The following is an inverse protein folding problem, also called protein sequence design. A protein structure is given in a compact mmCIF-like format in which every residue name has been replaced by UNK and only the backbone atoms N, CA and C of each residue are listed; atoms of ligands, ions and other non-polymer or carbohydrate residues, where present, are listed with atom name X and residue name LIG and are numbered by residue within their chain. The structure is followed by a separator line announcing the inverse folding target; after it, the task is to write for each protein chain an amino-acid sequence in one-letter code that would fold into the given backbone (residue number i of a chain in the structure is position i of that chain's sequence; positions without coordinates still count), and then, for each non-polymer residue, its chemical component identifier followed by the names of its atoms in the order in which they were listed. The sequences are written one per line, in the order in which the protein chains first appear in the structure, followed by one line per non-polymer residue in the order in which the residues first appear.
data_IF_072457461231
#
_entry.id   IF_072457461231
#
_cell.length_a   1.000
_cell.length_b   1.000
_cell.length_c   1.000
_cell.angle_alpha   90.00
_cell.angle_beta   90.00
_cell.angle_gamma   90.00
#
_symmetry.space_group_name_H-M   'P 1'
#
loop_
_entity.id
_entity.type
_entity.pdbx_description
1 polymer ?
#
# COMPACT_ATOMS: atom_id res chain seq x y z
N UNK A 1 -28.43 -17.65 7.57
CA UNK A 1 -29.26 -16.96 6.20
C UNK A 1 -30.32 -18.23 5.88
N UNK A 2 -31.80 -17.87 6.21
CA UNK A 2 -32.84 -18.51 5.78
C UNK A 2 -33.73 -18.31 4.27
N UNK A 3 -33.39 -16.50 3.95
CA UNK A 3 -33.98 -16.24 2.41
C UNK A 3 -32.94 -15.48 2.37
N UNK A 4 -33.40 -14.76 0.66
CA UNK A 4 -33.20 -13.29 0.43
C UNK A 4 -33.08 -12.41 0.79
N UNK A 5 -34.14 -12.09 1.74
CA UNK A 5 -34.55 -10.80 2.73
C UNK A 5 -33.05 -10.60 3.61
N UNK A 6 -33.05 -11.60 4.16
CA UNK A 6 -32.01 -12.03 5.82
C UNK A 6 -30.38 -11.53 5.02
N UNK A 7 -30.35 -11.92 3.80
CA UNK A 7 -29.09 -11.94 2.84
C UNK A 7 -29.15 -10.51 2.92
N UNK A 8 -29.83 -9.72 2.21
CA UNK A 8 -29.74 -8.37 1.66
C UNK A 8 -29.63 -7.68 3.32
N UNK A 9 -30.94 -7.69 4.65
CA UNK A 9 -30.26 -6.75 5.73
C UNK A 9 -28.87 -7.28 6.18
N UNK A 10 -28.63 -8.63 6.32
CA UNK A 10 -27.33 -9.00 6.52
C UNK A 10 -26.18 -8.25 5.59
N UNK A 11 -26.04 -8.20 4.37
CA UNK A 11 -25.00 -7.26 3.21
C UNK A 11 -25.32 -5.55 3.38
N UNK A 12 -26.27 -4.94 4.08
CA UNK A 12 -26.44 -3.93 4.47
C UNK A 12 -26.04 -3.57 5.95
N UNK A 13 -26.08 -4.71 6.84
CA UNK A 13 -25.48 -4.86 7.97
C UNK A 13 -23.82 -4.34 8.10
N UNK A 14 -23.67 -5.67 7.26
CA UNK A 14 -21.96 -5.63 6.62
C UNK A 14 -21.11 -4.20 6.02
N UNK A 15 -22.14 -3.52 5.30
CA UNK A 15 -21.48 -2.58 4.24
C UNK A 15 -21.69 -1.17 5.56
N UNK A 16 -22.52 -0.70 6.63
CA UNK A 16 -22.60 -0.32 7.76
C UNK A 16 -21.32 -0.29 8.86
N UNK A 17 -20.70 -1.14 8.71
CA UNK A 17 -19.58 -1.96 9.66
C UNK A 17 -18.89 -1.62 9.09
N UNK A 18 -18.38 -1.23 7.84
CA UNK A 18 -17.19 -1.01 6.83
C UNK A 18 -17.03 0.44 6.85
N UNK A 19 -18.50 1.32 6.43
CA UNK A 19 -18.30 2.56 6.43
C UNK A 19 -17.54 3.25 8.31
N UNK A 20 -18.12 2.38 9.08
CA UNK A 20 -18.04 2.89 10.50
C UNK A 20 -16.40 2.89 10.58
N UNK A 21 -15.64 1.97 10.38
CA UNK A 21 -14.46 1.15 10.76
C UNK A 21 -13.30 1.98 9.87
N UNK A 22 -13.98 2.90 8.69
CA UNK A 22 -12.93 3.57 7.47
C UNK A 22 -11.85 4.15 8.53
N UNK A 23 -12.25 5.42 9.86
CA UNK A 23 -11.43 6.37 10.51
C UNK A 23 -10.49 5.36 11.54
N UNK A 24 -10.38 4.05 11.15
CA UNK A 24 -9.26 3.29 12.11
C UNK A 24 -7.84 3.36 12.08
N UNK A 25 -7.96 3.56 10.75
CA UNK A 25 -6.21 4.08 10.60
C UNK A 25 -5.81 5.23 11.33
N UNK A 26 -6.52 6.36 11.08
CA UNK A 26 -6.03 7.62 11.61
C UNK A 26 -6.27 7.40 12.99
N UNK A 27 -6.89 6.83 13.85
CA UNK A 27 -7.35 7.08 15.32
C UNK A 27 -6.48 6.14 15.97
N UNK A 28 -5.47 5.27 15.19
CA UNK A 28 -4.73 4.47 16.02
C UNK A 28 -3.57 5.43 15.79
N UNK A 29 -2.94 6.10 14.39
CA UNK A 29 -2.09 6.87 13.78
C UNK A 29 -2.08 8.28 15.62
N UNK A 30 -3.14 8.27 16.07
CA UNK A 30 -3.37 9.52 16.96
C UNK A 30 -2.75 9.14 18.15
N UNK A 31 -3.12 7.67 18.67
CA UNK A 31 -3.35 6.85 19.38
C UNK A 31 -1.74 6.56 19.84
N UNK A 32 -1.33 5.49 18.93
CA UNK A 32 0.28 5.79 18.82
C UNK A 32 1.08 6.99 18.98
N UNK A 33 0.94 7.72 18.42
CA UNK A 33 1.54 9.02 18.63
C UNK A 33 1.67 9.48 20.00
N UNK A 34 0.37 9.55 21.01
CA UNK A 34 0.09 9.38 22.44
C UNK A 34 1.07 8.88 23.39
N UNK A 35 1.72 7.53 22.75
CA UNK A 35 1.77 5.92 23.57
C UNK A 35 3.25 6.47 23.05
N UNK A 36 3.84 6.74 22.10
CA UNK A 36 5.31 6.73 22.02
C UNK A 36 6.23 7.65 22.58
N UNK A 37 5.69 8.62 23.10
CA UNK A 37 6.03 10.02 24.25
C UNK A 37 6.06 8.95 25.59
N UNK A 38 5.46 8.20 26.27
CA UNK A 38 5.14 7.55 27.54
C UNK A 38 5.81 5.99 27.13
N UNK A 39 5.61 5.57 26.15
CA UNK A 39 5.61 3.29 25.92
C UNK A 39 7.48 3.27 26.04
N UNK A 40 7.66 2.65 26.70
CA UNK A 40 8.81 1.82 26.91
C UNK A 40 9.39 1.17 25.75
N UNK A 41 8.94 0.53 25.14
CA UNK A 41 9.24 -0.70 24.10
C UNK A 41 8.74 -0.07 22.79
N UNK A 42 8.99 0.16 22.15
CA UNK A 42 8.32 0.27 20.40
C UNK A 42 8.09 -0.61 20.03
N UNK A 43 8.70 -2.09 20.05
CA UNK A 43 8.70 -3.15 19.24
C UNK A 43 7.47 -3.98 19.79
N UNK A 44 7.19 -3.86 20.96
CA UNK A 44 5.26 -4.31 20.88
C UNK A 44 4.30 -3.66 20.86
N UNK A 45 4.25 -2.61 20.39
CA UNK A 45 3.36 -1.50 19.62
C UNK A 45 3.38 -2.07 17.94
N UNK A 46 4.36 -2.27 17.80
CA UNK A 46 4.49 -2.77 16.08
C UNK A 46 3.85 -3.79 15.93
N UNK A 47 4.42 -5.16 16.94
CA UNK A 47 3.98 -6.33 16.87
C UNK A 47 1.76 -6.23 17.10
N UNK A 48 1.58 -5.53 18.21
CA UNK A 48 0.12 -5.08 17.95
C UNK A 48 -0.35 -4.72 16.89
N UNK A 49 0.15 -3.54 16.50
CA UNK A 49 0.04 -2.75 15.08
C UNK A 49 -0.22 -3.96 14.06
N UNK A 50 1.05 -4.79 14.11
CA UNK A 50 0.40 -5.31 13.17
C UNK A 50 -0.53 -6.43 13.00
N UNK A 51 -1.04 -7.16 13.95
CA UNK A 51 -1.96 -7.67 14.01
C UNK A 51 -2.83 -7.23 13.83
N UNK A 52 -3.27 -6.01 14.52
CA UNK A 52 -4.93 -5.20 14.33
C UNK A 52 -5.10 -4.86 12.84
N UNK A 53 -3.58 -4.63 12.24
CA UNK A 53 -3.89 -4.36 10.40
C UNK A 53 -4.02 -5.73 9.65
N UNK A 54 -3.29 -6.45 10.06
CA UNK A 54 -3.25 -7.58 9.01
C UNK A 54 -5.09 -8.38 9.88
N UNK A 55 -5.93 -8.21 10.51
CA UNK A 55 -6.84 -8.68 11.21
C UNK A 55 -7.88 -7.88 10.25
N UNK A 56 -7.89 -6.52 9.96
CA UNK A 56 -8.42 -5.59 8.69
C UNK A 56 -8.03 -5.70 8.11
N UNK A 57 -7.43 -6.05 7.01
CA UNK A 57 -7.10 -6.47 6.00
C UNK A 57 -7.85 -7.58 6.11
N UNK A 58 -7.97 -8.63 6.74
CA UNK A 58 -8.63 -9.78 6.29
C UNK A 58 -10.40 -9.40 6.45
N UNK A 59 -11.02 -8.84 7.46
CA UNK A 59 -12.31 -8.01 7.83
C UNK A 59 -12.69 -7.74 6.88
N UNK A 60 -11.86 -6.96 5.98
CA UNK A 60 -12.39 -6.11 4.96
C UNK A 60 -12.26 -6.40 3.81
N UNK A 61 -11.50 -7.39 3.85
CA UNK A 61 -11.58 -8.38 2.32
C UNK A 61 -12.72 -9.06 2.24
N UNK A 62 -13.08 -9.74 3.15
CA UNK A 62 -14.45 -10.38 3.49
C UNK A 62 -15.35 -9.84 3.52
N UNK A 63 -15.78 -8.46 3.71
CA UNK A 63 -17.03 -7.92 3.85
C UNK A 63 -16.98 -7.03 2.46
N UNK A 64 -15.98 -7.03 2.03
CA UNK A 64 -15.80 -6.45 0.67
C UNK A 64 -15.87 -7.21 -0.72
N UNK A 65 -15.83 -8.56 -0.32
CA UNK A 65 -16.15 -9.45 -0.97
C UNK A 65 -17.66 -10.06 -0.92
N UNK A 66 -17.99 -10.18 -0.01
CA UNK A 66 -19.70 -10.56 0.12
C UNK A 66 -20.46 -9.24 -0.51
N UNK A 67 -20.30 -7.98 0.17
CA UNK A 67 -20.50 -6.95 -0.61
C UNK A 67 -20.46 -6.99 -2.18
N UNK A 68 -19.25 -7.01 -2.79
CA UNK A 68 -19.36 -6.72 -4.38
C UNK A 68 -19.75 -8.59 -4.84
N UNK A 69 -20.14 -9.58 -4.55
CA UNK A 69 -20.89 -10.74 -4.92
C UNK A 69 -22.16 -10.30 -5.21
N UNK A 70 -22.55 -9.29 -4.42
CA UNK A 70 -24.30 -8.92 -4.48
C UNK A 70 -24.47 -7.48 -5.23
N UNK A 71 -23.36 -7.48 -6.25
CA UNK A 71 -23.34 -6.17 -7.07
C UNK A 71 -24.32 -6.50 -7.88
N UNK A 72 -25.20 -6.09 -8.63
CA UNK A 72 -26.31 -6.40 -9.80
C UNK A 72 -25.23 -6.37 -11.04
N UNK A 73 -24.19 -5.39 -10.97
CA UNK A 73 -23.79 -5.07 -12.46
C UNK A 73 -22.46 -5.10 -12.08
N UNK A 74 -21.99 -6.20 -12.15
CA UNK A 74 -20.27 -7.02 -11.39
C UNK A 74 -19.72 -6.04 -12.74
N UNK A 75 -18.52 -5.79 -12.59
CA UNK A 75 -17.50 -5.61 -13.77
C UNK A 75 -16.98 -6.69 -14.34
N UNK A 76 -16.27 -6.73 -15.83
CA UNK A 76 -16.23 -7.64 -16.38
C UNK A 76 -15.12 -8.13 -15.47
N UNK A 77 -14.84 -9.87 -15.93
CA UNK A 77 -13.91 -10.75 -15.29
C UNK A 77 -13.74 -10.16 -13.82
N UNK A 78 -14.56 -9.75 -13.09
CA UNK A 78 -14.40 -9.38 -11.24
C UNK A 78 -15.10 -10.43 -10.54
N UNK A 79 -14.95 -11.58 -10.00
CA UNK A 79 -15.64 -12.01 -8.73
C UNK A 79 -15.64 -11.78 -7.62
N UNK A 80 -16.49 -10.49 -7.09
CA UNK A 80 -16.17 -9.82 -5.61
C UNK A 80 -15.14 -8.48 -5.94
N UNK A 81 -13.93 -8.70 -5.39
CA UNK A 81 -12.72 -7.92 -5.11
C UNK A 81 -11.87 -8.62 -6.13
N UNK A 82 -11.83 -9.53 -6.50
CA UNK A 82 -10.92 -10.41 -7.43
C UNK A 82 -10.92 -10.02 -8.71
N UNK A 83 -10.16 -9.27 -9.43
CA UNK A 83 -10.16 -9.72 -10.71
C UNK A 83 -9.40 -10.79 -11.54
N UNK A 84 -10.01 -11.91 -12.18
CA UNK A 84 -9.35 -12.89 -12.71
C UNK A 84 -7.85 -13.30 -13.93
N UNK A 85 -8.61 -11.64 -14.41
CA UNK A 85 -7.35 -11.51 -15.75
C UNK A 85 -6.66 -10.13 -15.18
N UNK A 86 -5.82 -9.65 -13.93
CA UNK A 86 -5.40 -8.54 -13.77
C UNK A 86 -4.33 -8.07 -14.58
N UNK A 87 -4.50 -6.87 -15.16
CA UNK A 87 -2.88 -6.68 -16.14
C UNK A 87 -2.03 -5.69 -15.34
N UNK A 88 -0.86 -6.46 -14.18
CA UNK A 88 -0.11 -5.69 -12.89
C UNK A 88 0.54 -3.89 -13.66
N UNK A 89 0.99 -4.25 -14.93
CA UNK A 89 1.19 -3.29 -15.90
C UNK A 89 0.46 -2.27 -16.07
N UNK A 90 -0.80 -2.90 -15.76
CA UNK A 90 -2.03 -1.57 -15.80
C UNK A 90 -2.01 -0.97 -14.35
N UNK A 91 -1.93 -1.70 -13.38
CA UNK A 91 -2.30 -1.29 -12.08
C UNK A 91 -0.89 -0.29 -11.67
N UNK A 92 0.33 -0.91 -12.18
CA UNK A 92 1.34 -0.61 -11.97
C UNK A 92 1.39 1.47 -12.23
N UNK A 93 1.16 1.05 -13.77
CA UNK A 93 1.03 2.47 -14.69
C UNK A 93 -0.35 3.40 -13.65
N UNK A 94 -1.41 3.13 -13.68
CA UNK A 94 -2.61 3.57 -12.85
C UNK A 94 -1.86 4.58 -11.24
N UNK A 95 -1.19 3.60 -10.25
CA UNK A 95 -0.81 3.57 -8.86
C UNK A 95 0.37 4.92 -9.29
N UNK A 96 1.15 5.27 -10.40
CA UNK A 96 2.06 5.79 -10.70
C UNK A 96 2.18 6.86 -10.95
N UNK A 97 1.35 6.93 -11.94
CA UNK A 97 0.35 8.47 -12.37
C UNK A 97 -0.41 9.06 -10.79
N UNK A 98 -1.11 8.69 -10.23
CA UNK A 98 -1.30 8.79 -9.32
C UNK A 98 -0.18 9.05 -8.21
N UNK A 99 0.48 8.58 -7.74
CA UNK A 99 1.77 9.03 -7.01
C UNK A 99 2.85 10.04 -8.06
N UNK A 100 2.81 10.17 -9.31
CA UNK A 100 3.60 11.09 -9.48
C UNK A 100 1.96 12.75 -9.72
N UNK A 101 0.92 12.74 -8.97
CA UNK A 101 0.68 13.74 -9.35
C UNK A 101 0.79 14.02 -8.10
N UNK A 102 0.03 13.24 -7.25
CA UNK A 102 0.70 13.75 -5.44
C UNK A 102 2.25 14.69 -5.81
N UNK A 103 2.99 14.14 -6.06
CA UNK A 103 5.05 14.49 -6.01
C UNK A 103 4.79 15.72 -6.65
N UNK A 104 3.81 16.11 -8.16
CA UNK A 104 3.98 17.07 -8.78
C UNK A 104 3.29 18.42 -8.07
N UNK A 105 1.86 18.05 -7.41
CA UNK A 105 1.22 18.93 -6.37
C UNK A 105 2.64 19.53 -5.42
N UNK A 106 2.97 19.04 -4.77
CA UNK A 106 4.42 18.85 -3.68
C UNK A 106 5.29 19.67 -3.77
N UNK A 107 5.98 19.45 -5.01
CA UNK A 107 7.35 19.58 -5.62
C UNK A 107 7.81 20.31 -6.38
N UNK A 108 6.37 20.46 -7.44
CA UNK A 108 5.99 21.25 -8.69
C UNK A 108 7.06 20.35 -9.82
N UNK A 109 7.51 19.24 -9.97
CA UNK A 109 8.18 18.24 -10.51
C UNK A 109 7.67 16.78 -10.15
N UNK A 110 7.90 15.67 -10.94
CA UNK A 110 8.09 14.19 -10.48
C UNK A 110 8.99 13.73 -11.56
N UNK A 111 9.61 13.08 -10.98
CA UNK A 111 10.53 11.93 -11.77
C UNK A 111 9.59 11.14 -12.61
N UNK A 112 10.22 10.26 -13.71
CA UNK A 112 9.60 9.81 -14.89
C UNK A 112 9.71 8.36 -14.24
N UNK A 113 8.56 7.77 -14.55
CA UNK A 113 8.49 6.08 -13.88
C UNK A 113 8.12 5.39 -15.17
N UNK A 114 9.49 4.35 -15.47
CA UNK A 114 9.14 3.35 -16.56
C UNK A 114 8.95 2.01 -15.83
N UNK A 115 7.64 1.48 -16.63
CA UNK A 115 7.45 0.08 -16.45
C UNK A 115 7.73 -1.02 -17.38
N UNK A 116 8.44 -2.33 -16.95
CA UNK A 116 8.99 -3.11 -17.51
C UNK A 116 8.76 -4.43 -17.26
N UNK A 117 7.92 -5.08 -18.32
CA UNK A 117 7.04 -6.12 -18.21
C UNK A 117 6.11 -6.50 -19.15
N UNK A 118 5.87 -7.76 -19.82
CA UNK A 118 5.20 -8.36 -20.16
C UNK A 118 3.59 -7.73 -20.06
N UNK A 119 3.86 -6.71 -21.34
CA UNK A 119 1.78 -5.76 -21.40
C UNK A 119 1.06 -7.08 -21.48
N UNK A 120 1.10 -7.94 -21.79
CA UNK A 120 0.07 -8.92 -22.15
C UNK A 120 -0.26 -9.99 -21.18
N UNK A 121 1.05 -10.24 -20.06
CA UNK A 121 0.73 -11.02 -18.91
C UNK A 121 -0.51 -10.43 -18.02
N UNK A 122 -1.51 -11.00 -17.49
CA UNK A 122 -2.12 -11.22 -16.63
C UNK A 122 -2.82 -12.49 -15.38
N UNK A 123 -2.90 -12.17 -14.31
CA UNK A 123 -2.75 -13.14 -13.45
C UNK A 123 -4.45 -12.93 -12.45
N UNK A 124 -4.44 -13.61 -11.44
CA UNK A 124 -6.34 -13.36 -10.61
C UNK A 124 -5.32 -12.91 -9.61
N UNK A 125 -6.03 -11.23 -9.22
CA UNK A 125 -5.27 -10.71 -7.61
C UNK A 125 -6.55 -9.42 -7.45
N UNK A 126 -6.32 -9.48 -6.35
CA UNK A 126 -6.95 -7.90 -6.01
C UNK A 126 -6.61 -6.34 -6.81
N UNK A 127 -7.43 -5.90 -7.46
CA UNK A 127 -6.55 -4.59 -7.91
C UNK A 127 -6.44 -3.63 -6.90
N UNK A 128 -7.40 -3.38 -5.83
CA UNK A 128 -7.09 -2.29 -5.02
C UNK A 128 -6.02 -2.76 -4.53
N UNK A 129 -5.61 -3.94 -4.15
CA UNK A 129 -4.62 -4.09 -2.74
C UNK A 129 -3.36 -3.55 -3.41
N UNK A 130 -3.37 -4.58 -4.87
CA UNK A 130 -2.06 -4.39 -5.59
C UNK A 130 -1.93 -2.71 -5.84
N UNK A 131 -2.94 -2.02 -6.48
CA UNK A 131 -2.72 -0.67 -6.54
C UNK A 131 -1.93 0.47 -5.04
N UNK A 132 -2.69 0.11 -4.47
CA UNK A 132 -2.19 0.05 -3.10
C UNK A 132 -0.74 0.20 -2.46
N UNK A 133 -0.20 -1.20 -2.79
CA UNK A 133 1.23 -1.39 -2.90
C UNK A 133 2.16 -0.68 -3.62
N UNK A 134 1.77 -0.76 -4.88
CA UNK A 134 2.36 0.07 -6.15
C UNK A 134 2.44 1.71 -5.83
N UNK A 135 1.43 2.39 -5.32
CA UNK A 135 1.54 3.81 -5.19
C UNK A 135 2.16 4.27 -3.95
N UNK A 136 2.04 3.38 -2.71
CA UNK A 136 2.94 3.76 -1.96
C UNK A 136 4.52 3.56 -1.89
N UNK A 137 4.88 2.46 -3.26
CA UNK A 137 5.91 2.24 -3.48
C UNK A 137 6.97 3.31 -4.24
N UNK A 138 6.03 3.43 -4.92
CA UNK A 138 6.28 4.66 -6.66
C UNK A 138 6.54 6.13 -5.29
N UNK A 139 5.73 6.41 -4.48
CA UNK A 139 5.25 7.58 -3.93
C UNK A 139 6.38 7.70 -2.79
N UNK A 140 7.29 6.89 -1.74
CA UNK A 140 8.04 6.64 -1.83
C UNK A 140 9.35 7.34 -2.21
N UNK A 141 9.47 6.35 -3.45
CA UNK A 141 10.57 6.16 -4.39
C UNK A 141 11.03 7.78 -5.08
N UNK A 142 9.33 8.27 -5.37
CA UNK A 142 9.40 9.92 -5.78
C UNK A 142 10.36 10.66 -5.00
N UNK A 143 9.37 10.35 -4.14
CA UNK A 143 9.97 11.35 -2.89
C UNK A 143 11.37 11.20 -2.57
N UNK A 144 11.88 9.96 -2.53
CA UNK A 144 13.58 10.08 -2.38
C UNK A 144 14.52 10.53 -3.74
N UNK A 145 13.99 10.67 -4.61
CA UNK A 145 14.52 11.19 -5.95
C UNK A 145 14.52 12.83 -6.01
N UNK A 146 13.46 12.94 -5.56
CA UNK A 146 13.28 14.15 -5.60
C UNK A 146 13.95 15.33 -4.05
N UNK A 147 13.95 15.04 -2.85
CA UNK A 147 14.52 15.27 -1.92
C UNK A 147 16.27 15.18 -2.74
N UNK A 148 16.51 13.88 -3.37
CA UNK A 148 18.23 14.11 -3.73
C UNK A 148 18.32 15.16 -4.98
N UNK A 149 17.34 15.27 -6.01
CA UNK A 149 18.10 16.05 -6.89
C UNK A 149 17.14 17.62 -7.30
N UNK A 150 16.61 17.87 -6.16
CA UNK A 150 15.82 18.84 -6.29
C UNK A 150 16.44 20.25 -6.58
N UNK A 151 17.75 20.34 -5.79
CA UNK A 151 18.84 21.35 -5.64
C UNK A 151 20.06 21.01 -6.77
N UNK A 152 19.86 20.07 -7.93
CA UNK A 152 20.95 19.77 -8.47
C UNK A 152 20.45 20.24 -9.58
N UNK A 153 22.19 20.40 -10.31
CA UNK A 153 21.50 20.48 -12.12
C UNK A 153 21.54 19.48 -12.57
N UNK A 154 21.29 17.94 -12.04
CA UNK A 154 21.27 17.12 -13.14
C UNK A 154 19.59 16.53 -13.22
N UNK A 155 19.70 16.16 -14.07
CA UNK A 155 17.84 15.40 -14.91
C UNK A 155 17.54 14.36 -14.02
N UNK A 156 16.99 14.34 -13.00
CA UNK A 156 16.17 13.06 -11.96
C UNK A 156 16.12 11.99 -12.70
N UNK A 157 16.79 10.94 -12.47
CA UNK A 157 17.14 9.93 -12.94
C UNK A 157 15.43 8.84 -12.63
N UNK A 158 15.01 8.49 -14.16
CA UNK A 158 13.79 7.82 -13.85
C UNK A 158 14.00 6.32 -12.55
N UNK A 159 12.35 6.26 -11.96
CA UNK A 159 12.07 5.40 -10.93
C UNK A 159 11.55 3.82 -11.97
N UNK A 160 12.55 3.07 -11.95
CA UNK A 160 12.11 1.86 -12.84
C UNK A 160 11.21 0.60 -11.85
N UNK A 161 10.12 0.32 -12.62
CA UNK A 161 9.30 -1.08 -12.48
C UNK A 161 9.42 -2.03 -13.17
N UNK A 162 9.97 -3.22 -12.37
CA UNK A 162 10.21 -4.23 -13.41
C UNK A 162 9.36 -5.34 -12.57
N UNK A 163 8.55 -5.75 -14.03
CA UNK A 163 7.47 -6.93 -13.46
C UNK A 163 7.49 -8.36 -13.80
N UNK A 164 7.99 -8.79 -13.19
CA UNK A 164 8.42 -10.35 -13.80
C UNK A 164 7.53 -10.88 -13.21
N UNK A 165 6.81 -11.95 -14.46
CA UNK A 165 5.56 -13.83 -14.24
C UNK A 165 5.89 -14.32 -14.18
N UNK A 166 6.49 -15.06 -12.72
CA UNK A 166 7.32 -15.95 -12.38
C UNK A 166 6.28 -17.61 -12.11
N UNK A 167 6.54 -18.41 -12.30
CA UNK A 167 5.35 -19.98 -12.79
C UNK A 167 5.13 -19.59 -11.37
N UNK A 168 5.68 -19.38 -10.27
CA UNK A 168 5.30 -19.53 -8.79
C UNK A 168 4.63 -18.14 -8.28
N UNK A 169 5.61 -17.21 -8.23
CA UNK A 169 4.69 -16.14 -7.85
C UNK A 169 5.61 -14.90 -9.00
N UNK A 170 4.13 -13.98 -9.09
CA UNK A 170 4.55 -12.58 -9.31
C UNK A 170 5.73 -11.70 -8.29
N UNK A 171 7.00 -11.18 -9.19
CA UNK A 171 7.76 -10.73 -8.21
C UNK A 171 7.51 -9.21 -9.16
N UNK A 172 7.71 -8.02 -7.90
CA UNK A 172 7.61 -6.32 -8.56
C UNK A 172 8.75 -6.09 -7.96
N UNK A 173 9.80 -5.23 -8.72
CA UNK A 173 10.73 -4.36 -8.16
C UNK A 173 10.59 -3.15 -8.52
N UNK A 174 10.33 -2.23 -7.82
CA UNK A 174 10.57 -1.36 -7.85
C UNK A 174 11.75 -0.20 -7.19
N UNK A 175 12.69 0.16 -8.29
CA UNK A 175 14.03 0.98 -8.50
C UNK A 175 14.27 2.52 -8.17
N UNK A 176 14.52 3.20 -7.19
CA UNK A 176 14.71 4.56 -7.64
C UNK A 176 16.64 4.55 -7.69
N UNK A 177 17.15 5.88 -7.74
CA UNK A 177 18.78 6.49 -7.43
C UNK A 177 17.95 8.01 -6.29
N UNK A 178 17.17 7.44 -5.27
CA UNK A 178 17.08 8.59 -4.50
C UNK A 178 18.04 8.81 -4.04
N UNK A 179 19.35 8.54 -3.82
CA UNK A 179 20.30 8.68 -2.97
C UNK A 179 20.30 7.40 -1.17
N UNK A 180 19.51 6.51 -1.77
CA UNK A 180 19.37 5.44 -0.60
C UNK A 180 19.28 5.83 1.01
N UNK A 181 19.01 4.54 1.32
CA UNK A 181 18.59 4.28 2.97
C UNK A 181 19.94 4.11 4.15
N UNK A 182 20.72 4.80 4.65
CA UNK A 182 21.87 4.27 5.48
C UNK A 182 21.25 2.90 6.03
N UNK A 183 22.78 2.49 6.23
CA UNK A 183 22.47 0.80 6.28
C UNK A 183 21.89 0.85 8.30
N UNK A 184 21.94 1.72 8.83
CA UNK A 184 21.18 2.03 10.37
C UNK A 184 20.45 2.56 10.44
N UNK A 185 19.56 2.99 9.22
CA UNK A 185 18.32 3.51 9.52
C UNK A 185 17.33 2.20 8.58
N UNK A 186 18.10 1.29 8.07
CA UNK A 186 16.87 -0.10 7.68
C UNK A 186 16.26 -0.79 8.40
N UNK A 187 16.87 -1.28 9.46
CA UNK A 187 15.61 -2.03 10.68
C UNK A 187 14.17 -0.77 10.93
N UNK A 188 14.43 0.36 11.10
CA UNK A 188 13.27 1.04 11.76
C UNK A 188 12.62 1.21 10.11
N UNK A 189 12.59 1.09 8.92
CA UNK A 189 11.65 1.59 7.48
C UNK A 189 9.97 0.91 7.65
N UNK A 190 10.01 -0.43 8.40
CA UNK A 190 9.13 -1.15 9.26
C UNK A 190 8.22 -0.78 10.03
N UNK A 191 8.84 -0.01 10.99
CA UNK A 191 8.61 0.62 12.15
C UNK A 191 7.51 1.60 11.79
N UNK A 192 6.21 1.69 12.65
CA UNK A 192 5.06 2.69 12.64
C UNK A 192 5.30 3.85 13.03
N UNK A 193 4.83 5.14 12.04
CA UNK A 193 5.31 6.28 12.19
C UNK A 193 7.01 6.60 12.45
N UNK A 194 7.34 5.62 11.83
CA UNK A 194 9.03 6.33 11.03
C UNK A 194 8.76 6.97 10.04
N UNK A 195 9.13 7.97 10.19
CA UNK A 195 9.34 8.75 9.37
C UNK A 195 10.67 9.50 8.57
N UNK A 196 11.22 10.06 7.94
CA UNK A 196 12.40 11.33 7.34
C UNK A 196 11.68 12.34 6.98
N UNK A 197 10.74 12.36 7.19
CA UNK A 197 9.93 13.71 6.36
C UNK A 197 10.17 14.34 7.66
N UNK A 198 10.62 15.79 7.23
CA UNK A 198 11.34 16.95 8.07
C UNK A 198 9.65 17.96 8.65
N UNK A 199 8.24 17.79 7.76
CA UNK A 199 7.30 18.23 8.74
C UNK A 199 5.98 17.15 8.79
N UNK A 200 6.16 16.33 9.42
CA UNK A 200 5.19 15.56 10.12
C UNK A 200 4.26 15.95 10.98
N UNK A 201 3.78 17.49 10.85
CA UNK A 201 2.56 18.13 11.71
C UNK A 201 1.25 17.37 11.01
N UNK A 202 0.69 16.20 11.47
CA UNK A 202 -0.82 16.11 11.27
C UNK A 202 -1.31 17.34 11.46
N UNK A 203 -2.10 17.60 10.57
CA UNK A 203 -3.48 18.51 11.00
C UNK A 203 -4.55 17.69 11.19
N UNK A 204 -5.13 17.96 12.15
CA UNK A 204 -6.51 17.72 12.62
C UNK A 204 -7.87 17.34 11.93
N UNK A 205 -7.63 19.06 11.17
CA UNK A 205 -8.46 19.25 10.12
C UNK A 205 -8.29 19.34 8.44
N UNK A 206 -7.74 18.36 8.30
CA UNK A 206 -7.54 18.38 7.06
C UNK A 206 -8.57 16.90 6.28
N UNK A 207 -9.60 17.08 5.36
CA UNK A 207 -10.75 15.84 5.48
C UNK A 207 -10.32 14.90 4.86
N UNK A 208 -10.35 13.48 5.78
CA UNK A 208 -9.81 12.63 4.92
C UNK A 208 -11.28 11.90 3.71
N UNK A 209 -10.63 12.20 2.29
CA UNK A 209 -11.97 11.99 1.34
C UNK A 209 -11.89 10.44 1.47
N UNK A 210 -11.93 9.50 2.44
CA UNK A 210 -12.43 8.26 2.88
C UNK A 210 -13.48 7.23 2.32
N UNK A 211 -13.42 7.43 1.08
CA UNK A 211 -14.14 6.56 0.70
C UNK A 211 -14.39 4.65 -0.18
N UNK A 212 -12.63 4.60 -0.85
CA UNK A 212 -12.98 3.41 -0.98
C UNK A 212 -11.87 1.92 -1.15
N UNK A 213 -10.46 2.53 -0.58
CA UNK A 213 -9.62 1.91 0.18
C UNK A 213 -8.96 2.40 1.20
N UNK A 214 -8.19 2.06 1.78
CA UNK A 214 -7.43 1.76 3.30
C UNK A 214 -6.49 3.15 2.41
N UNK A 215 -6.77 4.34 2.52
CA UNK A 215 -6.33 5.67 2.11
C UNK A 215 -5.59 5.95 3.44
N UNK A 216 -4.14 5.38 3.63
CA UNK A 216 -3.37 5.41 4.89
C UNK A 216 -2.67 7.15 3.94
N UNK A 217 -3.14 8.02 3.00
CA UNK A 217 -2.27 9.01 2.57
C UNK A 217 -3.13 9.69 2.07
N UNK A 218 -3.23 10.94 2.66
CA UNK A 218 -3.51 12.08 2.27
C UNK A 218 -2.33 12.93 1.85
N UNK A 219 -1.20 12.94 2.73
CA UNK A 219 0.23 13.01 2.30
C UNK A 219 1.16 12.52 1.60
N UNK A 220 2.11 13.39 1.00
CA UNK A 220 2.96 12.64 0.14
C UNK A 220 4.02 11.56 0.87
N UNK A 221 4.41 12.36 2.58
CA UNK A 221 4.97 11.50 3.49
C UNK A 221 4.67 11.90 4.69
N UNK A 222 5.43 11.33 6.10
CA UNK A 222 5.17 12.13 7.28
C UNK A 222 4.34 11.08 7.93
N UNK A 223 3.32 10.13 7.81
CA UNK A 223 2.33 8.86 8.41
C UNK A 223 3.09 7.96 8.71
N UNK A 224 4.72 7.38 8.52
CA UNK A 224 4.92 5.98 8.56
C UNK A 224 4.43 4.61 8.77
N UNK A 225 3.41 4.57 8.13
CA UNK A 225 2.73 3.51 8.26
C UNK A 225 2.31 2.86 6.50
N UNK A 226 2.81 3.55 5.59
CA UNK A 226 3.03 3.33 4.01
C UNK A 226 3.96 1.92 4.14
N UNK A 227 5.02 1.76 4.35
CA UNK A 227 6.07 0.32 3.91
C UNK A 227 5.22 -0.64 5.03
N UNK A 228 5.26 -0.58 6.58
CA UNK A 228 4.61 -1.47 7.40
C UNK A 228 3.14 -2.07 6.66
N UNK A 229 2.24 -1.34 6.11
CA UNK A 229 0.97 -2.05 5.70
C UNK A 229 0.71 -2.73 4.39
N UNK A 230 1.96 -1.35 3.34
CA UNK A 230 2.29 -2.26 2.21
C UNK A 230 2.54 -3.60 2.39
N UNK A 231 3.49 -4.01 3.24
CA UNK A 231 4.06 -5.38 3.34
C UNK A 231 2.83 -6.16 4.19
N UNK A 232 1.95 -5.75 5.18
CA UNK A 232 0.89 -6.91 5.32
C UNK A 232 -0.03 -7.15 4.28
N UNK A 233 -0.22 -5.96 3.59
CA UNK A 233 -1.03 -6.24 2.22
C UNK A 233 -0.04 -7.73 1.35
N UNK A 234 0.86 -7.70 1.20
CA UNK A 234 1.23 -8.79 0.77
C UNK A 234 1.61 -10.06 1.17
N UNK A 235 1.84 -9.81 2.49
CA UNK A 235 1.68 -11.30 3.22
C UNK A 235 0.28 -11.72 3.55
N UNK A 236 -0.68 -11.06 3.27
CA UNK A 236 -1.99 -11.30 3.74
C UNK A 236 -2.44 -12.21 2.51
N UNK A 237 -1.79 -12.45 1.08
CA UNK A 237 -1.79 -13.28 0.25
C UNK A 237 -0.76 -14.39 -0.15
N UNK A 238 0.14 -14.42 0.76
CA UNK A 238 0.93 -15.37 0.95
C UNK A 238 2.62 -14.41 0.53
N UNK A 239 2.27 -13.31 0.26
CA UNK A 239 3.16 -12.53 -0.44
C UNK A 239 4.68 -12.00 0.85
N UNK A 240 5.29 -11.59 0.22
CA UNK A 240 5.96 -10.34 1.14
C UNK A 240 6.65 -8.83 0.56
N UNK A 241 7.56 -8.37 1.44
CA UNK A 241 7.78 -6.73 0.90
C UNK A 241 9.27 -6.91 1.30
N UNK A 242 10.38 -6.66 0.70
CA UNK A 242 11.90 -7.01 1.08
C UNK A 242 12.51 -5.14 0.65
N UNK A 243 13.53 -4.62 0.87
CA UNK A 243 13.65 -3.54 0.52
C UNK A 243 15.21 -3.53 0.69
N UNK A 244 15.79 -3.59 0.06
CA UNK A 244 17.56 -3.15 -0.38
C UNK A 244 17.65 -1.81 -0.96
N UNK A 245 18.72 -1.17 -0.27
CA UNK A 245 19.29 0.00 0.07
C UNK A 245 20.79 0.24 -0.33
N UNK A 246 21.21 1.16 -0.97
CA UNK A 246 22.38 1.38 -1.04
C UNK A 246 22.60 2.69 -1.05
N UNK A 247 23.00 3.08 0.37
CA UNK A 247 23.43 4.77 0.44
C UNK A 247 24.52 5.40 -0.20
N UNK A 248 23.62 6.08 -0.98
CA UNK A 248 24.36 7.49 -1.66
C UNK A 248 24.56 7.08 -3.48
N UNK A 249 23.27 5.86 -3.27
CA UNK A 249 23.15 5.70 -4.86
C UNK A 249 21.54 5.31 -4.62
N UNK A 250 20.75 4.61 -4.27
CA UNK A 250 19.04 3.89 -4.39
C UNK A 250 18.88 2.78 -3.18
N UNK A 251 17.55 3.02 -3.56
CA UNK A 251 16.70 2.18 -3.29
C UNK A 251 15.92 0.96 -3.96
N UNK A 252 16.01 -0.47 -3.62
CA UNK A 252 14.99 -1.55 -4.48
C UNK A 252 14.32 -1.65 -3.24
N UNK A 253 12.73 -1.78 -3.70
CA UNK A 253 11.87 -2.58 -3.23
C UNK A 253 11.17 -3.81 -3.86
N UNK A 254 11.51 -4.89 -3.39
CA UNK A 254 10.99 -6.06 -4.54
C UNK A 254 9.65 -6.83 -3.70
N UNK A 255 8.75 -6.33 -4.29
CA UNK A 255 7.53 -7.39 -3.49
C UNK A 255 7.41 -8.46 -4.51
N UNK A 256 6.99 -9.50 -3.83
CA UNK A 256 6.17 -10.77 -3.85
C UNK A 256 5.01 -10.78 -3.83
N UNK A 257 4.27 -11.46 -4.70
CA UNK A 257 2.83 -11.74 -4.71
C UNK A 257 2.99 -13.04 -5.13
N UNK A 258 2.10 -13.91 -4.23
CA UNK A 258 1.27 -15.05 -4.85
C UNK A 258 0.29 -14.87 -5.56
N UNK A 259 0.21 -16.20 -6.58
CA UNK A 259 -0.57 -16.49 -7.52
C UNK A 259 -1.54 -17.37 -6.19
N UNK A 260 -2.89 -16.22 -6.34
CA UNK A 260 -3.85 -16.73 -5.50
C UNK A 260 -4.19 -17.89 -5.74
N UNK A 261 -4.04 -18.95 -4.65
CA UNK A 261 -5.19 -20.47 -4.65
C UNK A 261 -4.65 -21.45 -3.45
N UNK A 262 -3.30 -21.11 -3.31
CA UNK A 262 -2.70 -21.96 -2.25
C UNK A 262 -2.10 -21.91 -1.02
N UNK A 263 -2.04 -20.42 -0.88
CA UNK A 263 -1.57 -19.69 0.42
C UNK A 263 -2.65 -20.29 1.46
N UNK A 264 -2.27 -20.31 2.52
CA UNK A 264 -2.99 -20.20 4.26
C UNK A 264 -3.21 -18.56 4.49
N UNK A 265 -4.39 -17.98 5.05
CA UNK A 265 -4.37 -16.83 5.61
C UNK A 265 -3.31 -16.67 6.65
N UNK A 266 -2.42 -15.71 6.48
CA UNK A 266 -1.56 -15.80 8.02
C UNK A 266 -2.40 -14.95 9.23
N UNK A 267 -3.44 -15.52 9.79
CA UNK A 267 -4.29 -14.83 10.89
C UNK A 267 -3.06 -15.58 12.47
N UNK A 268 -2.70 -14.57 12.97
CA UNK A 268 -2.33 -15.29 14.19
C UNK A 268 -3.05 -16.03 14.77
#
# INVERSE_FOLDING_TARGET
MKNMNDEKEFTELIKSIKVRHNNVVPTMALGVQQLKNVFEDPDEIDEFLDRIYMSRIGIRMLIGQHVELHNPNPPPNCVGYIHTNMSPVNVARNASEDARSMCYGEYGSAADVRIYGDPDFTFPYVPAHLHLMFFELVKNSLRAVQDHFMDSDEVAPPIRIIIADGIEDVTIKVSDEGGGIPRSGLPKIFTYLYSTARNASWDENEPSDLGTTDNISVKMAGNGYGLPICRLYARYFGGDLQVISMEGYGTDAYLHLSRLGDSQEPLP
#
